data_IF_417799827056
#
_entry.id   IF_417799827056
#
_cell.length_a   1.000
_cell.length_b   1.000
_cell.length_c   1.000
_cell.angle_alpha   90.00
_cell.angle_beta   90.00
_cell.angle_gamma   90.00
#
_symmetry.space_group_name_H-M   'P 1'
#
loop_
_entity.id
_entity.type
_entity.pdbx_description
1 polymer ?
#
# COMPACT_ATOMS: atom_id res chain seq x y z
N UNK A 1 -9.51 2.02 9.45
CA UNK A 1 -8.56 0.59 9.07
C UNK A 1 -7.44 0.99 8.03
N UNK A 2 -6.56 -0.50 8.46
CA UNK A 2 -5.24 -0.42 7.45
C UNK A 2 -4.37 -1.83 7.35
N UNK A 3 -3.90 -1.38 6.13
CA UNK A 3 -3.16 -2.96 5.80
C UNK A 3 -1.62 -2.49 4.80
N UNK A 4 -0.91 -3.14 5.25
CA UNK A 4 0.52 -2.91 4.67
C UNK A 4 1.37 -4.33 4.24
N UNK A 5 1.25 -4.35 3.05
CA UNK A 5 2.07 -5.25 1.96
C UNK A 5 3.30 -5.04 1.82
N UNK A 6 4.43 -6.19 1.47
CA UNK A 6 5.53 -6.23 1.05
C UNK A 6 5.67 -6.55 -0.24
N UNK A 7 5.91 -6.03 -1.03
CA UNK A 7 6.32 -6.50 -2.27
C UNK A 7 7.73 -6.41 -2.77
N UNK A 8 8.28 -8.24 -2.79
CA UNK A 8 9.62 -8.32 -2.66
C UNK A 8 10.20 -9.11 -4.12
N UNK A 9 9.68 -9.74 -4.56
CA UNK A 9 9.69 -10.69 -5.91
C UNK A 9 8.52 -11.61 -6.37
N UNK A 10 8.30 -11.48 -7.65
CA UNK A 10 9.62 -11.10 -8.99
C UNK A 10 9.18 -9.69 -9.35
N UNK A 11 10.45 -8.74 -9.35
CA UNK A 11 10.61 -7.75 -9.87
C UNK A 11 9.27 -7.34 -10.89
N UNK A 12 8.94 -7.93 -11.96
CA UNK A 12 8.04 -7.63 -12.83
C UNK A 12 7.37 -8.71 -13.45
N UNK A 13 6.35 -9.12 -12.32
CA UNK A 13 5.58 -10.52 -12.34
C UNK A 13 4.16 -9.37 -13.33
N UNK A 14 4.23 -10.37 -14.38
CA UNK A 14 2.82 -9.22 -15.02
C UNK A 14 1.00 -9.53 -14.38
N UNK A 15 1.25 -10.55 -13.74
CA UNK A 15 0.14 -10.97 -13.13
C UNK A 15 -0.80 -10.05 -11.74
N UNK A 16 0.88 -9.60 -11.35
CA UNK A 16 0.83 -8.99 -9.73
C UNK A 16 0.32 -7.80 -10.02
N UNK A 17 0.40 -6.81 -10.66
CA UNK A 17 -0.25 -5.19 -11.39
C UNK A 17 -2.10 -5.66 -10.95
N UNK A 18 -2.76 -6.84 -11.71
CA UNK A 18 -3.96 -7.40 -12.23
C UNK A 18 -4.71 -7.45 -10.28
N UNK A 19 -3.78 -7.98 -9.80
CA UNK A 19 -4.01 -8.75 -7.94
C UNK A 19 -3.96 -7.59 -6.69
N UNK A 20 -3.16 -6.66 -7.79
CA UNK A 20 -3.26 -5.51 -7.09
C UNK A 20 -4.23 -4.59 -6.81
N UNK A 21 -4.87 -4.20 -8.52
CA UNK A 21 -5.99 -3.84 -8.36
C UNK A 21 -7.27 -4.87 -7.69
N UNK A 22 -7.09 -6.11 -7.60
CA UNK A 22 -8.46 -6.89 -7.19
C UNK A 22 -8.60 -6.88 -5.62
N UNK A 23 -7.15 -6.66 -4.76
CA UNK A 23 -6.90 -6.63 -3.48
C UNK A 23 -7.44 -5.00 -3.45
N UNK A 24 -7.41 -3.71 -4.48
CA UNK A 24 -7.94 -2.43 -3.58
C UNK A 24 -9.05 -2.55 -3.56
N UNK A 25 -10.31 -3.08 -4.95
CA UNK A 25 -11.22 -3.42 -4.86
C UNK A 25 -11.88 -3.86 -3.75
N UNK A 26 -11.23 -4.91 -3.32
CA UNK A 26 -11.46 -6.18 -2.16
C UNK A 26 -11.67 -5.05 -0.25
N UNK A 27 -10.41 -4.41 -0.81
CA UNK A 27 -10.53 -3.59 0.55
C UNK A 27 -11.37 -2.61 0.81
N UNK A 28 -12.04 -1.88 -0.57
CA UNK A 28 -12.70 -0.68 -0.44
C UNK A 28 -12.23 0.55 0.00
N UNK A 29 -12.83 2.06 -0.70
CA UNK A 29 -12.23 3.06 0.12
C UNK A 29 -11.58 3.35 0.82
N UNK A 30 -12.19 3.23 2.39
CA UNK A 30 -12.20 3.32 3.60
C UNK A 30 -10.65 2.76 4.36
N UNK A 31 -9.76 1.60 3.34
CA UNK A 31 -8.97 0.98 4.16
C UNK A 31 -7.83 1.81 4.10
N UNK A 32 -7.12 2.13 4.33
CA UNK A 32 -5.37 2.71 4.11
C UNK A 32 -4.44 1.48 3.54
N UNK A 33 -4.09 1.41 2.26
CA UNK A 33 -3.14 0.50 1.75
C UNK A 33 -1.73 1.23 1.86
N UNK A 34 -0.49 0.65 2.64
CA UNK A 34 0.59 0.90 2.66
C UNK A 34 1.29 -0.50 1.98
N UNK A 35 2.23 0.18 1.19
CA UNK A 35 2.77 -0.79 -0.16
C UNK A 35 4.79 -0.62 0.15
N UNK A 36 5.72 -1.70 0.41
CA UNK A 36 7.08 -1.47 0.55
C UNK A 36 7.16 -2.73 0.20
N UNK A 37 8.57 -2.59 -0.04
CA UNK A 37 9.60 -3.17 -0.26
C UNK A 37 10.30 -3.33 -1.51
N UNK A 38 11.27 -4.17 -1.76
CA UNK A 38 12.30 -4.11 -3.17
C UNK A 38 11.69 -3.89 -4.76
N UNK A 39 10.68 -4.46 -4.37
CA UNK A 39 9.88 -4.84 -5.93
C UNK A 39 9.06 -3.57 -6.20
N UNK A 40 8.43 -3.14 -5.01
CA UNK A 40 7.54 -1.19 -4.94
C UNK A 40 7.89 -0.74 -7.06
N UNK A 41 9.00 0.04 -6.89
CA UNK A 41 9.42 0.29 -8.28
C UNK A 41 8.90 -0.12 -9.25
N UNK A 42 8.88 -1.11 -9.67
CA UNK A 42 8.54 -2.17 -10.48
C UNK A 42 7.24 -1.41 -11.49
N UNK A 43 6.20 -1.33 -9.94
CA UNK A 43 4.94 -1.41 -9.75
C UNK A 43 3.74 0.01 -9.63
N UNK A 44 5.16 1.32 -9.32
CA UNK A 44 4.57 2.70 -8.80
C UNK A 44 3.70 3.17 -9.81
N UNK A 45 3.58 2.73 -11.29
CA UNK A 45 2.36 3.20 -11.99
C UNK A 45 0.92 2.96 -11.36
N UNK A 46 0.64 1.33 -10.95
CA UNK A 46 -0.24 0.49 -11.10
C UNK A 46 -0.33 1.31 -9.17
N UNK A 47 0.36 1.02 -8.53
CA UNK A 47 -0.06 1.88 -6.77
C UNK A 47 -0.25 2.51 -6.73
N UNK A 48 0.36 3.57 -7.69
CA UNK A 48 -0.33 5.35 -7.39
C UNK A 48 -1.88 5.30 -8.30
N UNK A 49 -2.15 4.31 -9.79
CA UNK A 49 -3.56 4.06 -9.70
C UNK A 49 -4.78 3.88 -8.53
N UNK A 50 -4.15 2.74 -7.45
CA UNK A 50 -4.91 2.32 -6.39
C UNK A 50 -4.64 3.08 -5.20
N UNK A 51 -3.93 4.09 -5.29
CA UNK A 51 -4.33 4.86 -4.07
C UNK A 51 -3.28 4.54 -2.92
N UNK A 52 -2.31 3.46 -3.30
CA UNK A 52 -2.03 3.23 -2.26
C UNK A 52 -0.81 3.91 -1.97
N UNK A 53 0.05 3.95 -0.85
CA UNK A 53 0.91 4.76 0.31
C UNK A 53 2.11 3.85 -0.06
N UNK A 54 2.84 4.69 -0.52
CA UNK A 54 4.68 3.80 -0.39
C UNK A 54 5.29 4.21 0.44
N UNK A 55 5.78 3.44 1.16
CA UNK A 55 6.80 3.14 2.07
C UNK A 55 8.12 2.91 1.55
N UNK A 56 9.09 4.04 2.05
CA UNK A 56 10.36 3.84 1.70
C UNK A 56 11.15 2.71 2.59
N UNK A 57 11.02 3.22 3.53
CA UNK A 57 11.73 2.18 4.70
C UNK A 57 10.65 1.58 5.74
N UNK A 58 10.37 0.55 6.78
CA UNK A 58 9.61 -0.03 7.29
C UNK A 58 9.54 1.13 8.26
N UNK A 59 10.89 1.25 8.70
CA UNK A 59 10.45 2.69 9.95
C UNK A 59 9.80 3.90 9.78
N UNK A 60 9.22 3.87 8.28
CA UNK A 60 8.09 5.00 7.88
C UNK A 60 6.73 4.32 8.23
N UNK A 61 5.99 3.26 8.63
CA UNK A 61 5.35 2.59 8.87
C UNK A 61 4.56 3.46 10.00
N UNK A 62 5.07 2.90 11.25
CA UNK A 62 4.63 3.92 12.90
C UNK A 62 4.21 4.70 12.51
N UNK A 63 4.61 5.74 11.72
CA UNK A 63 4.26 7.20 11.58
C UNK A 63 3.14 7.27 10.87
N UNK A 64 2.68 6.65 10.10
CA UNK A 64 1.67 6.74 9.37
C UNK A 64 0.52 6.09 10.55
N UNK A 65 0.66 5.19 10.76
CA UNK A 65 -0.07 4.57 11.78
C UNK A 65 -0.67 5.53 12.64
N UNK A 66 0.19 5.86 13.16
CA UNK A 66 -0.17 7.13 14.35
C UNK A 66 -1.04 8.21 13.47
N UNK A 67 -0.79 8.69 13.01
CA UNK A 67 -1.16 9.89 12.30
C UNK A 67 -2.43 9.33 11.73
N UNK A 68 -2.68 8.10 11.49
CA UNK A 68 -4.18 7.56 10.95
C UNK A 68 -5.04 7.31 12.49
N UNK A 69 -4.81 6.76 13.63
CA UNK A 69 -4.94 6.93 14.72
C UNK A 69 -5.80 8.54 15.10
N UNK A 70 -4.71 9.43 15.02
CA UNK A 70 -5.13 10.42 15.52
C UNK A 70 -6.18 11.30 14.25
N UNK A 71 -6.02 11.30 13.21
CA UNK A 71 -7.51 11.37 12.37
C UNK A 71 -8.52 10.85 12.61
N UNK A 72 -8.51 9.22 12.75
CA UNK A 72 -9.87 8.96 13.36
C UNK A 72 -10.49 9.50 14.51
N UNK A 73 -9.64 9.53 15.77
CA UNK A 73 -10.33 10.36 17.36
C UNK A 73 -10.82 11.56 17.02
N UNK A 74 -10.17 12.67 15.82
CA UNK A 74 -10.76 13.75 15.78
C UNK A 74 -12.20 13.96 14.42
N UNK A 75 -12.45 12.52 13.97
CA UNK A 75 -13.95 12.23 13.60
C UNK A 75 -15.03 12.03 14.59
#
# INVERSE_FOLDING_TARGET
>A
RAVALSIVYPLDDPYLGRELIKLRQALGDDTYLFVGGRAVPSYSHILKRIDAIELNILSDLRPHLHELQLAETRR
#
